data_IF_579579478893
#
_entry.id   IF_579579478893
#
_cell.length_a   1.000
_cell.length_b   1.000
_cell.length_c   1.000
_cell.angle_alpha   90.00
_cell.angle_beta   90.00
_cell.angle_gamma   90.00
#
_symmetry.space_group_name_H-M   'P 1'
#
loop_
_entity.id
_entity.type
_entity.pdbx_description
1 polymer ?
#
# COMPACT_ATOMS: atom_id res chain seq x y z
N UNK A 1 6.72 -12.87 -16.37
CA UNK A 1 6.64 -13.03 -14.65
C UNK A 1 6.71 -11.38 -14.62
N UNK A 2 5.48 -10.39 -13.85
CA UNK A 2 5.70 -9.57 -13.33
C UNK A 2 7.06 -8.95 -12.12
N UNK A 3 7.56 -8.12 -12.12
CA UNK A 3 8.92 -7.51 -11.83
C UNK A 3 8.02 -7.00 -10.73
N UNK A 4 8.92 -6.57 -9.65
CA UNK A 4 8.32 -6.14 -8.39
C UNK A 4 8.42 -4.53 -8.42
N UNK A 5 9.40 -4.18 -9.35
CA UNK A 5 9.19 -2.40 -9.89
C UNK A 5 7.90 -1.82 -10.40
N UNK A 6 6.99 -3.26 -11.28
CA UNK A 6 5.97 -2.50 -12.08
C UNK A 6 4.95 -2.98 -11.28
N UNK A 7 5.44 -3.27 -10.22
CA UNK A 7 3.68 -3.70 -9.03
C UNK A 7 3.76 -2.63 -8.24
N UNK A 8 4.26 -1.28 -8.05
CA UNK A 8 4.84 -0.25 -7.69
C UNK A 8 3.67 0.60 -7.53
N UNK A 9 3.00 1.00 -6.83
CA UNK A 9 1.92 2.48 -6.75
C UNK A 9 1.53 3.30 -6.16
N UNK A 10 1.51 4.76 -6.12
CA UNK A 10 1.62 5.52 -5.51
C UNK A 10 -0.04 6.83 -5.44
N UNK A 11 -0.45 6.99 -4.56
CA UNK A 11 -1.80 8.01 -4.61
C UNK A 11 -1.60 9.03 -4.27
N UNK A 12 -2.44 10.29 -4.60
CA UNK A 12 -2.34 10.77 -3.45
C UNK A 12 -4.11 11.25 -3.35
N UNK A 13 -3.89 11.66 -1.58
CA UNK A 13 -5.42 12.11 -1.64
C UNK A 13 -5.60 13.68 -0.56
N UNK A 14 -6.08 14.43 -0.89
CA UNK A 14 -6.49 15.74 0.09
C UNK A 14 -7.01 15.29 1.23
N UNK A 15 -7.00 15.73 1.93
CA UNK A 15 -7.57 15.39 3.61
C UNK A 15 -8.80 16.57 3.78
N UNK A 16 -9.47 15.96 2.93
CA UNK A 16 -10.80 17.11 3.20
C UNK A 16 -11.53 16.73 4.54
N UNK A 17 -12.62 18.06 4.88
CA UNK A 17 -13.36 17.79 6.71
C UNK A 17 -13.71 16.61 6.87
N UNK A 18 -14.24 16.04 5.94
CA UNK A 18 -15.15 14.36 5.66
C UNK A 18 -14.37 13.29 5.87
N UNK A 19 -12.97 13.87 6.07
CA UNK A 19 -11.73 12.90 5.94
C UNK A 19 -11.09 12.78 7.60
N UNK A 20 -11.52 13.54 7.97
CA UNK A 20 -11.25 14.43 9.89
C UNK A 20 -11.67 14.14 10.77
N UNK A 21 -11.55 13.93 11.27
CA UNK A 21 -11.61 13.26 12.94
C UNK A 21 -12.01 14.69 13.98
N UNK A 22 -12.21 14.71 15.11
CA UNK A 22 -12.47 16.15 15.84
C UNK A 22 -11.29 16.71 15.95
N UNK A 23 -9.84 16.11 15.85
CA UNK A 23 -8.97 16.83 16.07
C UNK A 23 -8.76 17.14 14.94
N UNK A 24 -8.60 17.48 13.71
CA UNK A 24 -8.41 18.15 12.31
C UNK A 24 -7.47 17.34 11.91
N UNK A 25 -7.56 16.12 12.40
CA UNK A 25 -6.49 15.50 11.28
C UNK A 25 -7.29 14.22 10.97
N UNK A 26 -6.77 13.32 9.71
CA UNK A 26 -7.58 12.39 8.90
C UNK A 26 -7.81 11.44 10.04
N UNK A 27 -9.01 10.89 9.74
CA UNK A 27 -9.22 9.59 10.56
C UNK A 27 -8.46 8.21 10.51
N UNK A 28 -8.21 7.60 11.62
CA UNK A 28 -7.51 6.54 11.05
C UNK A 28 -8.26 5.74 10.39
N UNK A 29 -9.40 5.10 10.39
CA UNK A 29 -10.11 4.53 9.48
C UNK A 29 -10.03 4.77 8.17
N UNK A 30 -10.35 5.89 8.15
CA UNK A 30 -10.05 7.28 6.46
C UNK A 30 -8.36 6.23 5.43
N UNK A 31 -7.43 6.63 6.60
CA UNK A 31 -6.18 6.21 6.46
C UNK A 31 -6.15 5.00 6.05
N UNK A 32 -6.39 3.93 6.80
CA UNK A 32 -6.39 2.46 6.39
C UNK A 32 -7.14 2.22 5.27
N UNK A 33 -8.58 2.65 5.08
CA UNK A 33 -9.09 2.44 3.92
C UNK A 33 -8.19 3.36 1.95
N UNK A 34 -7.72 4.07 2.44
CA UNK A 34 -6.59 4.45 1.53
C UNK A 34 -5.77 3.65 1.08
N UNK A 35 -5.00 2.98 2.45
CA UNK A 35 -4.18 2.25 2.02
C UNK A 35 -4.65 0.64 1.67
N UNK A 36 -5.45 0.27 2.34
CA UNK A 36 -6.35 -0.91 1.18
C UNK A 36 -6.06 -0.97 -0.10
N UNK A 37 -6.75 0.34 -0.25
CA UNK A 37 -7.56 0.65 -2.27
C UNK A 37 -5.87 1.05 -2.59
N UNK A 38 -4.83 1.52 -2.13
CA UNK A 38 -3.84 1.77 -3.38
C UNK A 38 -3.19 0.27 -3.11
N UNK A 39 -3.26 -0.58 -2.11
CA UNK A 39 -2.22 -1.93 -1.48
C UNK A 39 -3.25 -3.19 -2.82
N UNK A 40 -4.22 -3.11 -2.68
CA UNK A 40 -5.12 -3.68 -4.04
C UNK A 40 -4.81 -3.07 -5.21
N UNK A 41 -4.47 -1.80 -5.39
CA UNK A 41 -3.65 -1.80 -6.99
C UNK A 41 -2.91 -2.22 -7.47
N UNK A 42 -1.70 -2.46 -6.29
CA UNK A 42 -0.54 -3.34 -6.21
C UNK A 42 -0.83 -4.81 -6.78
N UNK A 43 -1.27 -5.31 -5.72
CA UNK A 43 -2.11 -6.84 -5.65
C UNK A 43 -2.47 -6.89 -7.16
N UNK A 44 -3.75 -6.47 -7.87
CA UNK A 44 -4.30 -6.68 -8.88
C UNK A 44 -3.38 -6.42 -9.62
N UNK A 45 -2.50 -5.44 -10.05
CA UNK A 45 -1.34 -5.27 -11.22
C UNK A 45 -0.60 -6.34 -11.55
N UNK A 46 -0.15 -7.13 -9.93
CA UNK A 46 0.85 -8.05 -9.85
C UNK A 46 -0.11 -9.32 -10.56
N UNK A 47 -1.26 -9.52 -10.17
CA UNK A 47 -1.58 -10.97 -10.32
C UNK A 47 -2.66 -10.85 -11.38
N UNK A 48 -2.90 -10.57 -11.95
CA UNK A 48 -3.84 -9.94 -13.45
C UNK A 48 -5.05 -10.31 -13.21
N UNK A 49 -5.50 -10.80 -11.67
CA UNK A 49 -6.99 -11.07 -11.32
C UNK A 49 -7.12 -10.21 -9.86
N UNK A 50 -8.84 -10.42 -10.07
CA UNK A 50 -9.25 -9.71 -8.62
C UNK A 50 -8.22 -10.19 -7.20
N UNK A 51 -8.29 -9.30 -6.45
CA UNK A 51 -7.91 -9.43 -5.05
C UNK A 51 -8.52 -8.78 -4.02
N UNK A 52 -8.85 -9.50 -3.18
CA UNK A 52 -9.62 -9.09 -1.97
C UNK A 52 -8.60 -9.42 -0.76
N UNK A 53 -8.84 -8.63 0.31
CA UNK A 53 -8.22 -8.11 1.57
C UNK A 53 -7.98 -9.44 2.23
N UNK A 54 -7.23 -10.38 2.63
CA UNK A 54 -7.07 -11.13 3.52
C UNK A 54 -6.74 -10.74 5.02
N UNK A 55 -5.57 -10.08 5.12
CA UNK A 55 -5.30 -9.56 6.46
C UNK A 55 -4.31 -7.97 6.22
N UNK A 56 -4.61 -7.38 7.25
CA UNK A 56 -3.84 -6.20 7.76
C UNK A 56 -2.75 -6.29 9.01
N UNK A 57 -1.50 -6.49 8.62
CA UNK A 57 -0.47 -6.83 10.08
C UNK A 57 -0.60 -5.35 10.32
N UNK A 58 -0.13 -5.63 11.81
CA UNK A 58 -0.06 -4.77 12.69
C UNK A 58 0.53 -3.27 11.98
N UNK A 59 -0.57 -2.00 12.16
CA UNK A 59 -0.37 -0.65 11.36
C UNK A 59 -0.18 0.15 12.78
N UNK A 60 1.16 0.79 12.55
CA UNK A 60 1.45 1.69 13.41
C UNK A 60 1.19 3.48 12.88
N UNK A 61 0.40 4.18 13.62
CA UNK A 61 -0.22 5.63 13.18
C UNK A 61 1.05 6.53 14.29
N UNK A 62 2.30 6.73 13.10
CA UNK A 62 3.67 7.55 14.18
C UNK A 62 3.13 8.62 14.11
N UNK A 63 2.09 9.26 13.43
CA UNK A 63 1.72 10.71 13.01
C UNK A 63 0.68 11.36 12.71
N UNK A 64 -0.34 12.43 12.85
CA UNK A 64 -0.90 12.94 12.21
C UNK A 64 -1.27 13.54 10.90
N UNK A 65 -2.13 13.10 10.23
CA UNK A 65 -1.75 13.93 8.76
C UNK A 65 -3.47 15.17 9.09
N UNK A 66 -2.82 16.15 9.13
CA UNK A 66 -3.50 17.28 9.18
C UNK A 66 -4.58 17.62 7.91
N UNK A 67 -5.82 18.03 8.22
CA UNK A 67 -6.86 18.27 7.64
C UNK A 67 -6.26 19.23 6.13
N UNK A 68 -6.40 19.30 5.46
CA UNK A 68 -5.63 20.11 4.22
C UNK A 68 -4.62 19.66 3.61
N UNK A 69 -3.39 18.84 4.38
CA UNK A 69 -2.57 18.46 3.95
C UNK A 69 -2.82 16.88 2.40
N UNK A 70 -1.43 16.32 2.50
CA UNK A 70 -1.51 15.46 1.43
C UNK A 70 -1.28 14.23 1.99
N UNK A 71 -2.25 13.35 1.61
CA UNK A 71 -1.92 11.49 2.54
C UNK A 71 -1.34 11.37 0.74
N UNK A 72 0.21 10.51 0.82
CA UNK A 72 0.81 10.03 0.21
C UNK A 72 0.34 8.99 0.09
N UNK A 73 -0.15 7.90 -0.73
CA UNK A 73 0.03 6.39 -0.22
C UNK A 73 1.12 5.57 -0.84
N UNK A 74 1.99 5.09 -0.61
CA UNK A 74 3.09 4.30 -1.61
C UNK A 74 2.72 2.39 -1.42
N UNK A 75 2.62 1.64 -2.33
CA UNK A 75 2.27 0.29 -1.85
C UNK A 75 3.02 -0.46 -3.68
N UNK A 76 3.47 -1.70 -2.68
CA UNK A 76 4.28 -2.54 -4.12
C UNK A 76 4.05 -3.76 -3.31
N UNK A 77 3.96 -5.06 -4.19
CA UNK A 77 4.13 -6.16 -3.63
C UNK A 77 5.71 -6.91 -3.88
N UNK A 78 6.11 -7.23 -2.74
CA UNK A 78 7.66 -7.98 -2.45
C UNK A 78 7.32 -9.25 -2.32
N UNK A 79 6.54 -10.31 -1.68
CA UNK A 79 6.24 -11.69 -2.19
C UNK A 79 5.25 -11.89 -2.10
N UNK A 80 4.87 -13.29 -3.15
CA UNK A 80 3.55 -13.93 -3.34
C UNK A 80 3.71 -15.33 -3.34
N UNK A 81 2.92 -15.77 -2.65
CA UNK A 81 2.66 -17.61 -2.65
C UNK A 81 1.88 -17.90 -3.50
N UNK A 82 1.53 -18.75 -3.29
CA UNK A 82 0.60 -19.59 -4.47
C UNK A 82 -0.63 -18.95 -5.04
N UNK A 83 -0.98 -18.50 -3.84
CA UNK A 83 -2.74 -17.73 -4.79
C UNK A 83 -2.66 -16.34 -3.33
N UNK A 84 -2.11 -16.25 -2.56
CA UNK A 84 -1.63 -14.93 -1.72
C UNK A 84 -0.52 -14.00 -2.49
N UNK A 85 -0.85 -12.58 -2.21
CA UNK A 85 0.20 -11.73 -2.63
C UNK A 85 0.30 -10.76 -1.51
N UNK A 86 1.72 -10.46 -1.09
CA UNK A 86 2.12 -9.68 0.21
C UNK A 86 2.90 -7.99 -0.02
N UNK A 87 2.15 -6.86 0.48
CA UNK A 87 2.21 -5.81 0.01
C UNK A 87 2.98 -5.43 0.58
N UNK A 88 4.07 -3.97 1.17
CA UNK A 88 4.15 -2.99 1.41
C UNK A 88 3.75 -1.70 1.36
N UNK A 89 2.75 -0.75 2.50
CA UNK A 89 1.74 -0.14 2.03
C UNK A 89 2.38 0.96 3.39
N UNK A 90 2.81 2.16 2.61
CA UNK A 90 3.29 3.14 3.50
C UNK A 90 2.45 4.75 3.35
N UNK A 91 2.21 5.39 4.21
CA UNK A 91 1.57 6.86 4.39
C UNK A 91 2.59 7.51 4.64
N UNK A 92 2.77 8.65 3.75
CA UNK A 92 3.54 10.01 4.18
C UNK A 92 2.14 11.57 4.16
N UNK A 93 2.55 12.06 5.38
CA UNK A 93 2.42 13.07 4.92
C UNK A 93 3.00 14.14 4.01
N UNK A 94 1.67 14.90 2.98
CA UNK A 94 3.02 15.61 1.96
C UNK A 94 2.42 17.21 2.35
N UNK A 95 3.40 18.04 2.63
CA UNK A 95 3.25 19.51 2.38
C UNK A 95 2.67 19.59 0.88
N UNK A 96 1.13 20.66 0.83
CA UNK A 96 0.82 20.31 -0.16
C UNK A 96 1.40 22.00 -1.16
N UNK A 97 2.39 22.72 -0.52
CA UNK A 97 3.13 23.55 -1.07
C UNK A 97 4.44 23.88 -1.15
N UNK A 98 5.39 22.54 -0.45
CA UNK A 98 6.59 22.72 -0.46
C UNK A 98 6.73 21.08 -1.18
N UNK A 99 5.88 20.28 -1.33
CA UNK A 99 6.36 19.10 -1.21
C UNK A 99 7.14 18.16 -0.65
N UNK A 100 7.30 18.59 0.53
CA UNK A 100 7.71 17.94 1.44
C UNK A 100 6.96 16.70 2.09
N UNK A 101 7.73 15.42 2.54
CA UNK A 101 7.00 14.34 2.88
C UNK A 101 7.70 13.74 4.34
N UNK A 102 6.70 13.00 4.83
CA UNK A 102 7.25 12.81 6.28
C UNK A 102 6.18 11.31 6.25
N UNK A 103 7.27 9.75 6.65
CA UNK A 103 5.70 8.97 6.81
C UNK A 103 5.54 9.16 8.53
N UNK A 104 4.30 8.81 8.15
CA UNK A 104 3.12 8.86 9.28
C UNK A 104 2.46 7.33 9.59
N UNK A 105 2.52 6.48 8.77
CA UNK A 105 1.96 5.14 8.40
C UNK A 105 2.47 4.50 8.18
N UNK A 106 2.62 2.92 8.65
CA UNK A 106 2.73 2.04 7.20
C UNK A 106 2.17 0.59 7.99
N UNK A 107 2.13 -0.35 6.95
CA UNK A 107 1.77 -1.54 7.19
C UNK A 107 2.32 -2.79 6.09
N UNK A 108 1.83 -3.79 6.55
CA UNK A 108 2.21 -4.98 5.35
C UNK A 108 0.07 -5.70 5.27
N UNK A 109 0.25 -5.62 4.14
CA UNK A 109 -1.05 -6.19 3.64
C UNK A 109 -0.80 -7.66 2.83
N UNK A 110 -1.99 -8.80 3.06
CA UNK A 110 -1.63 -9.97 2.37
C UNK A 110 -3.15 -9.97 1.69
N UNK A 111 -3.21 -9.81 0.19
CA UNK A 111 -4.49 -10.08 -0.55
C UNK A 111 -4.32 -11.80 -0.97
N UNK A 112 -5.51 -11.81 -1.53
CA UNK A 112 -5.55 -13.60 -2.51
C UNK A 112 -6.34 -13.32 -3.45
N UNK A 113 -6.12 -13.86 -4.43
CA UNK A 113 -6.40 -13.64 -5.61
C UNK A 113 -7.84 -14.42 -5.87
N UNK A 114 -8.65 -14.11 -6.78
CA UNK A 114 -9.81 -14.67 -6.48
C UNK A 114 -10.30 -14.64 -8.09
N UNK A 115 -10.93 -16.19 -8.82
CA UNK A 115 -11.06 -15.93 -9.97
C UNK A 115 -12.75 -15.24 -10.05
N UNK A 116 -13.58 -15.65 -11.43
CA UNK A 116 -14.48 -15.41 -11.71
C UNK A 116 -16.00 -15.90 -10.43
N UNK A 117 -15.67 -17.43 -9.98
CA UNK A 117 -16.36 -17.54 -9.18
C UNK A 117 -16.01 -17.66 -7.38
N UNK A 118 -15.19 -16.41 -7.39
CA UNK A 118 -15.21 -15.94 -6.03
C UNK A 118 -13.76 -17.22 -5.41
N UNK A 119 -13.42 -17.49 -5.90
CA UNK A 119 -12.65 -18.88 -5.68
C UNK A 119 -10.96 -18.57 -5.51
N UNK A 120 -10.16 -18.83 -4.61
CA UNK A 120 -8.56 -18.61 -4.53
C UNK A 120 -7.78 -18.84 -5.73
N UNK A 121 -7.43 -18.28 -6.69
CA UNK A 121 -6.62 -18.47 -8.05
C UNK A 121 -5.10 -18.09 -7.72
N UNK A 122 -4.25 -19.42 -9.16
CA UNK A 122 -2.68 -19.18 -8.44
C UNK A 122 -2.70 -17.82 -9.14
N UNK A 123 -1.40 -17.57 -8.04
CA UNK A 123 -0.57 -15.50 -8.78
C UNK A 123 0.83 -16.52 -9.82
N UNK A 124 0.89 -15.40 -10.81
CA UNK A 124 2.41 -15.38 -10.87
C UNK A 124 3.55 -15.52 -10.14
N UNK A 125 4.95 -15.86 -10.42
CA UNK A 125 5.89 -15.26 -9.75
C UNK A 125 6.49 -14.10 -9.96
N UNK A 126 7.08 -13.59 -8.58
CA UNK A 126 7.76 -12.37 -8.58
C UNK A 126 8.99 -12.29 -9.09
N UNK A 127 9.35 -11.38 -10.02
CA UNK A 127 10.73 -10.92 -10.24
C UNK A 127 11.10 -9.98 -9.97
N UNK A 128 12.46 -10.04 -8.93
CA UNK A 128 12.78 -8.89 -8.37
C UNK A 128 14.52 -8.76 -9.58
N UNK A 129 14.31 -8.07 -10.55
CA UNK A 129 15.41 -8.03 -11.69
C UNK A 129 15.99 -6.44 -12.06
N UNK A 130 15.52 -5.74 -11.00
CA UNK A 130 15.72 -4.19 -11.62
C UNK A 130 16.78 -4.42 -10.05
N UNK A 131 17.71 -2.84 -10.17
CA UNK A 131 18.44 -2.35 -8.94
C UNK A 131 17.53 -1.87 -7.91
N UNK A 132 16.52 -1.20 -8.28
CA UNK A 132 15.22 -0.46 -7.47
C UNK A 132 14.37 -1.59 -6.71
N UNK A 133 14.17 -2.61 -7.86
CA UNK A 133 13.08 -3.23 -7.09
C UNK A 133 14.17 -4.19 -6.36
N UNK A 134 15.62 -4.55 -6.50
CA UNK A 134 16.19 -5.26 -5.05
C UNK A 134 16.25 -4.10 -3.99
N UNK A 135 16.29 -2.73 -4.43
CA UNK A 135 16.57 -1.63 -2.66
C UNK A 135 14.81 -1.89 -2.04
N UNK A 136 13.73 -2.05 -3.02
CA UNK A 136 12.66 -2.22 -2.15
C UNK A 136 12.03 -3.07 -1.51
N UNK A 137 12.68 -4.38 -2.19
CA UNK A 137 12.54 -5.66 -1.76
C UNK A 137 12.90 -5.86 -0.18
N UNK A 138 14.69 -5.42 -0.20
CA UNK A 138 15.04 -5.42 0.82
C UNK A 138 14.53 -4.41 1.76
N UNK A 139 14.04 -3.34 1.69
CA UNK A 139 13.56 -2.67 2.29
C UNK A 139 11.96 -2.90 3.00
N UNK A 140 11.76 -3.84 2.41
CA UNK A 140 10.35 -4.55 3.12
C UNK A 140 10.54 -5.61 3.67
N UNK A 141 11.64 -6.40 3.93
CA UNK A 141 11.86 -7.69 4.03
C UNK A 141 12.53 -7.14 5.42
N UNK A 142 13.50 -6.22 5.74
CA UNK A 142 13.86 -5.17 6.77
C UNK A 142 12.98 -4.33 7.66
N UNK A 143 12.21 -4.27 7.16
CA UNK A 143 11.29 -2.97 7.20
C UNK A 143 11.85 -1.48 7.74
N UNK A 144 12.94 -1.48 6.59
CA UNK A 144 13.50 -0.32 7.04
C UNK A 144 12.46 1.05 5.62
N UNK A 145 12.65 2.26 5.97
CA UNK A 145 12.14 3.48 5.28
C UNK A 145 12.42 3.75 4.16
#
# INVERSE_FOLDING_TARGET
>A
MPSLTETYVENRVIVNPNDANNLGAAHGGNVMKWMDEVAAMAAMRFAGETCVTARMDQTNFRRPIPQADIALVKAYVFEAGETSVKTRVRVFREDPHSGETELTTESYMVFVAIDENDEPTPVPELTVDTERGQELFEAAVNGEE
#
